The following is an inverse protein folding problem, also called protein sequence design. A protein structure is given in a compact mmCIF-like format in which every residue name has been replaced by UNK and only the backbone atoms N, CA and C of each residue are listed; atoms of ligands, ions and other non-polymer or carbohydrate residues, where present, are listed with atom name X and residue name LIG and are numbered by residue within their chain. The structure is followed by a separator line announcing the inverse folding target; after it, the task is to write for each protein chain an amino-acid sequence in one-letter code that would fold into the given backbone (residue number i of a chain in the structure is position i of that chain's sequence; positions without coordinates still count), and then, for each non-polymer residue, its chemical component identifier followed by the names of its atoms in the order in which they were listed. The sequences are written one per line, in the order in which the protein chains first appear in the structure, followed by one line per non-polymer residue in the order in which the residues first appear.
data_IF_627122152079
#
_entry.id   IF_627122152079
#
_cell.length_a   1.000
_cell.length_b   1.000
_cell.length_c   1.000
_cell.angle_alpha   90.00
_cell.angle_beta   90.00
_cell.angle_gamma   90.00
#
_symmetry.space_group_name_H-M   'P 1'
#
loop_
_entity.id
_entity.type
_entity.pdbx_description
1 polymer ?
#
# COMPACT_ATOMS: atom_id res chain seq x y z
N UNK A 1 19.57 -4.99 -6.35
CA UNK A 1 18.35 -5.91 -7.24
C UNK A 1 17.39 -4.55 -6.96
N UNK A 2 16.86 -3.85 -7.67
CA UNK A 2 15.38 -3.25 -7.61
C UNK A 2 14.62 -4.43 -8.28
N UNK A 3 14.05 -5.17 -7.58
CA UNK A 3 12.56 -6.35 -7.95
C UNK A 3 11.46 -5.11 -7.85
N UNK A 4 10.99 -5.73 -8.89
CA UNK A 4 9.54 -5.02 -9.89
C UNK A 4 8.51 -5.58 -9.44
N UNK A 5 7.22 -4.98 -9.71
CA UNK A 5 6.11 -5.53 -9.80
C UNK A 5 5.30 -6.12 -11.21
N UNK A 6 4.10 -6.95 -11.00
CA UNK A 6 3.66 -7.17 -12.25
C UNK A 6 2.63 -6.23 -12.92
N UNK A 7 1.79 -5.81 -11.82
CA UNK A 7 0.93 -5.03 -12.15
C UNK A 7 1.02 -3.45 -12.01
N UNK A 8 1.09 -2.49 -12.95
CA UNK A 8 1.04 -0.76 -12.91
C UNK A 8 0.69 -0.29 -11.87
N UNK A 9 -0.58 -0.81 -11.57
CA UNK A 9 -1.77 -0.16 -10.65
C UNK A 9 -0.22 -0.65 -9.05
N UNK A 10 -0.05 -1.73 -9.40
CA UNK A 10 1.03 -1.61 -7.60
C UNK A 10 2.29 -1.01 -7.45
N UNK A 11 2.72 -0.49 -8.85
CA UNK A 11 3.68 0.51 -9.12
C UNK A 11 3.08 1.98 -8.65
N UNK A 12 2.02 2.42 -8.75
CA UNK A 12 1.55 3.46 -8.77
C UNK A 12 0.94 3.91 -7.15
N UNK A 13 0.30 2.57 -6.75
CA UNK A 13 0.06 2.43 -5.47
C UNK A 13 1.40 3.24 -5.12
N UNK A 14 2.43 2.26 -4.81
CA UNK A 14 3.63 2.36 -3.95
C UNK A 14 4.34 3.87 -4.12
N UNK A 15 4.00 4.72 -5.89
CA UNK A 15 4.48 5.81 -6.20
C UNK A 15 3.55 6.64 -5.04
N UNK A 16 2.09 6.95 -5.05
CA UNK A 16 1.09 7.65 -3.98
C UNK A 16 1.25 7.84 -2.73
N UNK A 17 1.96 6.15 -2.29
CA UNK A 17 1.98 6.25 -0.35
C UNK A 17 3.59 7.29 -0.34
N UNK A 18 4.76 7.21 -1.31
CA UNK A 18 5.82 7.72 -1.36
C UNK A 18 5.49 9.79 -1.36
N UNK A 19 4.66 9.60 -2.55
CA UNK A 19 4.06 11.45 -2.77
C UNK A 19 3.48 11.92 -0.97
N UNK A 20 2.67 10.91 -0.49
CA UNK A 20 2.01 11.13 0.62
C UNK A 20 3.26 11.50 1.90
N UNK A 21 4.24 11.04 1.56
CA UNK A 21 4.95 11.06 2.84
C UNK A 21 6.46 12.01 2.48
N UNK A 22 6.44 12.54 0.85
CA UNK A 22 7.38 13.75 0.44
C UNK A 22 5.97 15.12 0.60
N UNK A 23 5.08 15.16 0.83
CA UNK A 23 4.28 16.03 1.36
C UNK A 23 4.25 16.33 2.85
N UNK A 24 4.16 14.89 3.61
CA UNK A 24 3.55 15.12 5.12
C UNK A 24 4.93 15.63 6.09
N UNK A 25 6.08 14.66 5.73
CA UNK A 25 7.28 14.77 6.53
C UNK A 25 7.71 16.61 5.96
N UNK A 26 8.18 16.95 4.67
CA UNK A 26 8.05 18.81 5.11
C UNK A 26 6.88 19.36 5.84
N UNK A 27 5.46 18.70 5.62
CA UNK A 27 4.64 19.89 6.58
C UNK A 27 4.75 19.07 8.27
N UNK A 28 5.76 18.31 8.77
CA UNK A 28 5.64 17.75 10.16
C UNK A 28 6.89 18.61 10.44
N UNK A 29 7.96 18.57 9.76
CA UNK A 29 8.85 19.17 10.41
C UNK A 29 8.72 20.83 10.25
N UNK A 30 7.92 21.21 8.95
CA UNK A 30 7.29 23.00 8.89
C UNK A 30 6.42 23.20 10.16
N UNK A 31 5.91 22.26 10.42
CA UNK A 31 4.82 22.73 11.49
C UNK A 31 6.04 22.60 12.97
N UNK A 32 6.80 21.84 12.93
CA UNK A 32 7.55 21.68 14.43
C UNK A 32 8.02 22.65 14.26
N UNK A 33 9.27 23.66 13.50
CA UNK A 33 9.75 24.97 13.57
C UNK A 33 8.72 25.62 13.45
N UNK A 34 7.96 25.84 13.29
CA UNK A 34 6.55 27.19 13.42
C UNK A 34 6.38 26.94 15.11
N UNK A 35 6.36 26.09 16.11
CA UNK A 35 5.72 25.75 17.11
C UNK A 35 6.85 26.40 17.59
N UNK A 36 8.22 26.38 17.45
CA UNK A 36 9.33 27.00 18.68
C UNK A 36 9.35 28.32 18.08
N UNK A 37 9.37 28.70 16.84
CA UNK A 37 9.11 30.50 16.62
C UNK A 37 7.83 30.85 17.51
N UNK A 38 7.01 30.31 17.60
CA UNK A 38 5.39 30.85 17.92
C UNK A 38 5.40 31.17 19.39
N UNK A 39 6.27 29.81 20.19
CA UNK A 39 6.23 29.58 21.30
C UNK A 39 7.66 30.38 22.33
N UNK A 40 8.95 30.94 21.40
CA UNK A 40 9.55 31.09 21.34
C UNK A 40 9.33 33.22 21.74
N UNK A 41 8.19 32.94 20.50
CA UNK A 41 7.68 34.98 20.74
C UNK A 41 6.98 35.25 21.89
N UNK A 42 6.24 34.32 22.02
CA UNK A 42 5.12 34.18 23.33
C UNK A 42 6.29 34.01 24.78
N UNK A 43 7.03 33.51 24.72
CA UNK A 43 7.74 34.14 25.88
C UNK A 43 8.61 35.41 25.77
N UNK A 44 9.55 35.99 24.93
CA UNK A 44 9.76 37.08 24.50
C UNK A 44 8.25 38.07 24.79
N UNK A 45 7.15 37.77 24.66
CA UNK A 45 5.97 39.12 24.75
C UNK A 45 4.61 37.91 25.36
N UNK A 46 4.66 38.10 26.61
CA UNK A 46 3.55 37.45 27.44
C UNK A 46 1.90 37.81 27.33
N UNK A 47 2.33 39.17 26.76
CA UNK A 47 0.94 39.52 26.57
C UNK A 47 0.69 39.57 24.98
N UNK A 48 1.13 39.20 23.95
CA UNK A 48 0.81 39.34 23.09
C UNK A 48 -0.51 38.19 22.37
N UNK A 49 -1.34 39.34 21.61
CA UNK A 49 -2.86 38.58 21.07
C UNK A 49 -2.92 37.95 20.57
N UNK A 50 -3.54 37.10 19.85
CA UNK A 50 -4.23 36.17 18.43
C UNK A 50 -3.47 37.15 17.46
N UNK A 51 -4.35 38.47 17.34
CA UNK A 51 -4.28 39.28 15.96
C UNK A 51 -2.47 40.03 15.90
N UNK A 52 -1.95 39.92 17.11
CA UNK A 52 -0.09 40.20 17.05
C UNK A 52 0.26 38.55 16.45
N UNK A 53 0.31 37.69 16.30
CA UNK A 53 0.81 36.44 16.29
C UNK A 53 0.32 36.12 14.54
N UNK A 54 -0.79 36.60 14.42
CA UNK A 54 -1.57 36.66 12.79
C UNK A 54 -0.84 37.60 11.63
N UNK A 55 -0.85 38.66 12.22
CA UNK A 55 -0.08 39.89 11.53
C UNK A 55 1.86 39.52 11.33
N UNK A 56 2.17 38.79 13.00
CA UNK A 56 3.49 38.69 12.61
C UNK A 56 3.92 37.21 11.63
N UNK A 57 3.02 35.90 11.66
CA UNK A 57 3.14 34.68 11.22
C UNK A 57 2.37 34.73 10.15
N UNK A 58 1.31 35.03 10.13
CA UNK A 58 0.86 34.63 8.68
C UNK A 58 0.43 35.77 7.65
N UNK A 59 1.06 36.78 8.20
CA UNK A 59 0.62 37.99 7.37
C UNK A 59 1.23 37.77 5.75
N UNK A 60 0.76 37.73 4.61
CA UNK A 60 0.83 37.43 3.42
C UNK A 60 0.28 36.41 2.62
N UNK A 61 0.58 35.35 3.70
CA UNK A 61 -0.69 34.17 3.28
C UNK A 61 -1.30 33.70 2.80
N UNK A 62 -2.35 35.07 2.91
CA UNK A 62 -3.95 34.42 2.47
C UNK A 62 -4.44 33.62 3.73
N UNK A 63 -4.04 33.15 4.41
CA UNK A 63 -4.82 32.31 5.15
C UNK A 63 -5.49 33.19 6.39
N UNK A 64 -6.80 32.68 6.62
CA UNK A 64 -7.70 33.39 7.59
C UNK A 64 -7.94 32.27 8.97
N UNK A 65 -8.00 33.08 9.79
CA UNK A 65 -8.07 32.25 10.84
C UNK A 65 -7.62 30.99 11.21
N UNK A 66 -6.15 31.25 11.33
CA UNK A 66 -5.06 30.42 11.72
C UNK A 66 -4.84 30.76 12.76
N UNK A 67 -5.60 29.91 13.92
CA UNK A 67 -5.12 30.18 15.74
C UNK A 67 -3.68 29.94 16.31
N UNK A 68 -2.73 30.31 16.14
CA UNK A 68 -1.21 29.90 16.05
C UNK A 68 -1.13 29.95 17.42
N UNK A 69 -1.84 30.46 18.82
CA UNK A 69 -1.60 30.51 19.58
C UNK A 69 -2.16 28.89 20.38
N UNK A 70 -3.23 28.29 19.89
CA UNK A 70 -3.75 27.38 20.23
C UNK A 70 -3.20 26.25 19.37
N UNK A 71 -2.76 26.90 18.35
CA UNK A 71 -1.94 25.02 17.47
C UNK A 71 -0.56 24.82 18.22
N UNK A 72 0.07 26.04 18.68
CA UNK A 72 1.80 26.01 18.57
C UNK A 72 2.16 26.19 20.30
N UNK A 73 0.73 26.48 21.32
CA UNK A 73 0.73 27.18 22.67
C UNK A 73 0.14 26.23 23.48
N UNK A 74 -0.82 25.83 23.19
CA UNK A 74 -2.00 25.74 23.84
C UNK A 74 -2.19 24.11 23.88
N UNK A 75 -2.10 23.97 22.48
CA UNK A 75 -1.85 21.99 21.94
C UNK A 75 -0.28 21.71 22.15
N UNK A 76 -0.37 20.52 22.61
CA UNK A 76 1.02 19.87 22.78
C UNK A 76 1.86 19.44 21.63
N UNK A 77 2.74 18.64 21.26
CA UNK A 77 3.24 18.36 19.96
C UNK A 77 2.66 16.81 19.74
N UNK A 78 2.30 16.11 20.44
CA UNK A 78 1.41 14.88 20.55
C UNK A 78 0.28 14.78 20.00
N UNK A 79 -0.64 15.69 20.20
CA UNK A 79 -1.73 16.63 20.09
C UNK A 79 -2.07 16.69 18.29
N UNK A 80 -0.88 17.07 18.12
CA UNK A 80 -0.85 17.72 16.21
C UNK A 80 -0.36 16.17 15.72
N UNK A 81 0.78 15.25 15.98
CA UNK A 81 1.51 14.07 15.72
C UNK A 81 0.09 13.54 15.60
N UNK A 82 -1.07 13.22 15.98
CA UNK A 82 -1.75 12.19 16.26
C UNK A 82 -2.91 13.08 15.20
N UNK A 83 -3.13 14.28 14.34
CA UNK A 83 -3.63 14.18 13.88
C UNK A 83 -2.86 14.08 12.49
N UNK A 84 -1.51 14.37 12.39
CA UNK A 84 -0.58 13.97 11.25
C UNK A 84 -1.26 12.39 10.48
N UNK A 85 -0.90 11.33 11.86
CA UNK A 85 -1.80 10.18 12.03
C UNK A 85 -2.46 9.99 11.84
N UNK A 86 -3.88 10.50 11.80
CA UNK A 86 -5.16 10.54 11.64
C UNK A 86 -5.39 10.43 10.05
N UNK A 87 -5.00 11.66 9.07
CA UNK A 87 -4.50 12.18 7.79
C UNK A 87 -3.93 11.05 6.86
N UNK A 88 -2.93 10.30 7.34
CA UNK A 88 -1.92 9.49 7.13
C UNK A 88 -2.79 8.01 7.21
N UNK A 89 -3.49 7.65 8.20
CA UNK A 89 -4.41 6.24 8.07
C UNK A 89 -5.36 6.15 7.02
N UNK A 90 -5.93 7.74 7.20
CA UNK A 90 -7.21 7.26 6.53
C UNK A 90 -6.69 7.66 4.46
N UNK A 91 -5.96 8.10 3.96
CA UNK A 91 -5.23 8.17 2.91
C UNK A 91 -4.77 6.97 2.60
N UNK A 92 -3.60 6.44 3.48
CA UNK A 92 -3.13 4.78 3.15
C UNK A 92 -4.35 4.02 3.21
N UNK A 93 -5.22 3.83 3.53
CA UNK A 93 -6.49 2.62 3.85
C UNK A 93 -7.00 2.51 2.10
N UNK A 94 -7.00 4.58 2.12
CA UNK A 94 -7.28 4.87 0.69
C UNK A 94 -6.92 4.34 -0.60
N UNK A 95 -5.61 4.24 -0.67
CA UNK A 95 -4.43 3.57 -1.65
C UNK A 95 -4.12 2.67 -1.85
N UNK A 96 -4.54 1.78 -0.82
CA UNK A 96 -4.51 -0.21 -0.58
C UNK A 96 -6.23 -0.10 -0.95
N UNK A 97 -6.95 0.11 -0.46
CA UNK A 97 -8.62 0.17 -1.53
C UNK A 97 -8.78 0.22 -2.80
N UNK A 98 -8.57 1.31 -3.29
CA UNK A 98 -8.37 1.80 -4.38
C UNK A 98 -7.41 0.86 -5.55
N UNK A 99 -6.23 0.75 -4.66
CA UNK A 99 -5.47 -0.61 -5.74
C UNK A 99 -6.20 -1.69 -5.78
N UNK A 100 -6.41 -2.52 -4.99
CA UNK A 100 -6.92 -3.93 -4.63
C UNK A 100 -7.90 -3.85 -6.14
N UNK A 101 -8.59 -2.65 -6.02
CA UNK A 101 -9.75 -2.56 -6.97
C UNK A 101 -9.15 -2.41 -8.28
N UNK A 102 -8.49 -1.56 -8.46
CA UNK A 102 -7.67 -1.51 -10.02
C UNK A 102 -7.17 -2.82 -10.08
N UNK A 103 -6.44 -3.46 -9.41
CA UNK A 103 -5.83 -4.34 -9.36
C UNK A 103 -6.38 -6.33 -9.93
N UNK A 104 -7.47 -5.74 -9.10
CA UNK A 104 -9.02 -6.95 -9.77
C UNK A 104 -9.65 -6.64 -11.43
N UNK A 105 -9.37 -5.83 -11.14
CA UNK A 105 -10.19 -5.25 -12.45
C UNK A 105 -9.40 -5.68 -13.59
N UNK A 106 -7.79 -5.44 -13.50
CA UNK A 106 -6.95 -5.91 -14.25
C UNK A 106 -6.52 -7.19 -14.59
N UNK A 107 -7.01 -8.10 -13.44
CA UNK A 107 -7.13 -9.61 -13.33
C UNK A 107 -8.93 -10.54 -13.59
N UNK A 108 -9.69 -9.27 -14.01
CA UNK A 108 -11.07 -9.74 -14.21
C UNK A 108 -11.25 -10.33 -12.70
N UNK A 109 -11.27 -10.00 -11.49
CA UNK A 109 -11.50 -10.53 -10.65
C UNK A 109 -12.92 -9.83 -10.25
N UNK A 110 -13.99 -10.67 -8.72
CA UNK A 110 -14.82 -10.12 -8.66
C UNK A 110 -15.25 -9.35 -7.63
N UNK A 111 -16.34 -8.64 -6.95
CA UNK A 111 -16.06 -8.14 -5.68
C UNK A 111 -16.51 -8.72 -4.56
N UNK A 112 -16.72 -10.26 -4.96
CA UNK A 112 -16.64 -11.28 -3.35
C UNK A 112 -15.05 -11.14 -3.40
N UNK A 113 -13.88 -11.04 -4.38
CA UNK A 113 -12.37 -11.00 -4.58
C UNK A 113 -12.10 -9.92 -3.63
N UNK A 114 -12.60 -8.63 -4.36
CA UNK A 114 -12.73 -7.61 -3.27
C UNK A 114 -12.68 -7.34 -1.66
N UNK A 115 -13.42 -8.35 -1.58
CA UNK A 115 -13.65 -8.05 0.11
C UNK A 115 -13.12 -9.32 0.37
N UNK A 116 -12.84 -9.98 0.01
CA UNK A 116 -11.90 -11.63 0.78
C UNK A 116 -10.62 -11.21 0.93
N UNK A 117 -10.08 -10.78 -0.21
CA UNK A 117 -8.62 -10.65 -0.25
C UNK A 117 -7.95 -9.01 0.92
N UNK A 118 -8.68 -8.53 1.72
CA UNK A 118 -9.03 -7.53 2.37
C UNK A 118 -9.27 -8.30 3.76
N UNK A 119 -9.14 -9.42 3.90
CA UNK A 119 -9.14 -10.22 5.53
C UNK A 119 -8.57 -11.59 5.49
N UNK A 120 -7.87 -11.62 6.87
CA UNK A 120 -7.29 -12.87 6.84
C UNK A 120 -8.56 -14.18 6.74
N UNK A 121 -7.82 -15.64 6.32
CA UNK A 121 -8.91 -16.15 5.97
C UNK A 121 -9.45 -16.65 7.18
N UNK A 122 -11.06 -16.76 7.14
CA UNK A 122 -11.94 -17.49 8.30
C UNK A 122 -13.22 -18.42 7.66
N UNK A 123 -14.46 -18.49 8.67
CA UNK A 123 -15.00 -19.41 8.27
C UNK A 123 -16.55 -18.41 9.07
N UNK A 124 -17.45 -18.28 7.65
CA UNK A 124 -18.72 -18.46 8.10
C UNK A 124 -19.62 -19.18 8.74
N UNK A 125 -21.04 -18.33 9.66
CA UNK A 125 -21.49 -19.41 10.79
C UNK A 125 -21.70 -20.62 9.89
N UNK A 126 -21.97 -20.75 8.37
CA UNK A 126 -22.55 -22.00 7.42
C UNK A 126 -21.09 -22.83 7.45
N UNK A 127 -20.03 -22.40 7.92
CA UNK A 127 -19.11 -22.95 7.74
C UNK A 127 -18.41 -22.98 6.45
N UNK A 128 -18.33 -21.30 5.25
CA UNK A 128 -18.04 -21.54 4.14
C UNK A 128 -16.77 -20.73 4.30
N UNK A 129 -15.59 -20.63 3.90
CA UNK A 129 -13.97 -20.51 4.12
C UNK A 129 -14.27 -19.14 2.99
N UNK A 130 -13.73 -18.16 4.11
CA UNK A 130 -14.15 -16.91 3.61
C UNK A 130 -12.74 -15.90 3.21
N UNK A 131 -12.04 -14.89 3.22
CA UNK A 131 -10.86 -14.32 3.52
C UNK A 131 -9.87 -14.71 2.55
N UNK A 132 -8.41 -14.23 2.47
CA UNK A 132 -7.46 -14.17 1.47
C UNK A 132 -7.54 -15.69 0.96
N UNK A 133 -7.26 -17.04 1.70
CA UNK A 133 -7.45 -18.03 0.84
C UNK A 133 -8.71 -18.17 0.07
N UNK A 134 -10.03 -17.87 0.32
CA UNK A 134 -10.73 -18.06 -0.31
C UNK A 134 -10.64 -17.39 -1.42
N UNK A 135 -10.19 -16.60 -1.89
CA UNK A 135 -10.46 -15.31 -2.95
C UNK A 135 -8.91 -16.11 -3.66
N UNK A 136 -7.77 -16.27 -3.19
CA UNK A 136 -6.52 -16.94 -3.81
C UNK A 136 -7.02 -18.41 -4.58
N UNK A 137 -7.89 -19.51 -3.74
CA UNK A 137 -8.18 -20.14 -4.53
C UNK A 137 -9.28 -20.20 -5.27
N UNK A 138 -10.02 -19.56 -5.63
CA UNK A 138 -11.25 -18.93 -6.78
C UNK A 138 -10.34 -18.15 -8.03
N UNK A 139 -9.60 -17.80 -7.84
CA UNK A 139 -8.88 -16.70 -8.86
C UNK A 139 -7.57 -18.01 -9.09
N UNK A 140 -6.54 -18.53 -8.60
CA UNK A 140 -6.06 -19.88 -8.90
C UNK A 140 -6.58 -20.98 -9.41
N UNK A 141 -8.08 -21.09 -9.74
CA UNK A 141 -8.59 -22.08 -10.27
C UNK A 141 -8.03 -22.28 -11.76
N UNK A 142 -7.80 -21.06 -12.64
CA UNK A 142 -7.19 -21.56 -13.59
C UNK A 142 -5.78 -20.68 -13.82
N UNK A 143 -5.13 -20.81 -13.29
CA UNK A 143 -3.32 -20.11 -13.51
C UNK A 143 -2.92 -20.31 -14.71
N UNK A 144 -1.87 -19.24 -15.07
CA UNK A 144 -1.31 -19.16 -16.17
C UNK A 144 0.28 -20.46 -16.21
N UNK A 145 0.14 -21.24 -16.82
CA UNK A 145 1.32 -22.28 -16.42
C UNK A 145 2.27 -21.49 -17.59
N UNK A 146 2.24 -20.40 -17.96
CA UNK A 146 3.61 -19.11 -18.50
C UNK A 146 3.98 -18.67 -17.14
N UNK A 147 2.76 -18.01 -16.09
CA UNK A 147 3.66 -17.01 -15.68
C UNK A 147 4.18 -17.41 -14.19
N UNK A 148 3.46 -18.86 -13.95
CA UNK A 148 4.08 -19.48 -12.59
C UNK A 148 5.55 -19.95 -13.00
N UNK A 149 5.75 -20.52 -14.23
CA UNK A 149 7.12 -21.26 -14.54
C UNK A 149 7.95 -19.88 -15.21
N UNK A 150 7.75 -19.08 -15.69
CA UNK A 150 9.29 -18.13 -16.10
C UNK A 150 9.21 -16.49 -15.51
N UNK A 151 7.55 -16.38 -14.22
CA UNK A 151 7.91 -15.18 -13.90
C UNK A 151 7.61 -14.91 -12.76
N UNK A 152 6.59 -15.84 -12.26
CA UNK A 152 6.37 -15.66 -10.46
C UNK A 152 7.23 -15.93 -9.72
N UNK A 153 9.01 -16.97 -10.49
CA UNK A 153 9.56 -16.88 -9.49
C UNK A 153 10.86 -15.74 -9.20
N UNK A 154 10.71 -14.61 -10.32
CA UNK A 154 11.35 -13.87 -10.09
C UNK A 154 10.29 -12.63 -9.09
N UNK A 155 9.18 -12.26 -9.41
CA UNK A 155 8.17 -11.81 -8.18
C UNK A 155 8.23 -12.19 -6.99
N UNK A 156 8.30 -13.66 -6.53
CA UNK A 156 8.67 -14.17 -5.38
C UNK A 156 9.55 -13.71 -4.67
N UNK A 157 10.89 -13.43 -5.17
CA UNK A 157 12.26 -13.22 -5.04
C UNK A 157 12.31 -11.45 -4.30
N UNK A 158 11.16 -10.63 -4.73
CA UNK A 158 11.07 -8.74 -4.30
C UNK A 158 11.43 -9.30 -2.65
N UNK A 159 11.86 -8.34 -2.11
CA UNK A 159 12.45 -8.23 -0.55
C UNK A 159 10.87 -7.81 -0.19
N UNK A 160 10.17 -7.36 -0.79
CA UNK A 160 8.98 -6.93 -0.09
C UNK A 160 7.67 -8.16 -0.31
N UNK A 161 8.13 -9.10 -0.98
CA UNK A 161 7.10 -10.44 -1.00
C UNK A 161 7.24 -11.00 0.41
N UNK A 162 5.47 -11.17 1.00
CA UNK A 162 6.04 -11.70 2.03
C UNK A 162 5.00 -12.74 2.51
N UNK A 163 4.61 -13.48 1.44
CA UNK A 163 3.87 -14.70 1.03
C UNK A 163 3.29 -15.70 2.30
N UNK A 164 4.72 -16.20 2.76
CA UNK A 164 3.99 -16.93 4.27
C UNK A 164 3.53 -16.47 5.19
N UNK A 165 3.81 -15.38 5.49
CA UNK A 165 3.35 -14.04 6.33
C UNK A 165 2.06 -13.37 6.59
N UNK A 166 1.20 -13.75 4.89
CA UNK A 166 0.31 -13.17 4.45
C UNK A 166 -0.93 -12.75 5.23
N UNK A 167 -1.13 -13.55 5.76
CA UNK A 167 -2.37 -14.01 7.40
C UNK A 167 -2.19 -13.15 8.37
N UNK A 168 -0.99 -12.73 8.71
CA UNK A 168 -0.23 -11.96 9.57
C UNK A 168 -0.54 -10.94 9.32
N UNK A 169 0.05 -10.46 8.02
CA UNK A 169 0.24 -8.89 7.89
C UNK A 169 -1.54 -8.55 7.48
N UNK A 170 -2.03 -9.25 7.10
CA UNK A 170 -3.80 -9.14 7.09
C UNK A 170 -4.53 -8.47 8.02
N UNK A 171 -3.94 -9.29 9.12
CA UNK A 171 -4.73 -9.60 10.64
C UNK A 171 -4.00 -7.93 11.61
N UNK A 172 -2.53 -7.81 10.55
CA UNK A 172 -2.36 -6.15 11.39
C UNK A 172 -3.31 -5.35 10.32
N UNK A 173 -3.14 -5.53 9.41
CA UNK A 173 -4.06 -4.54 8.33
C UNK A 173 -5.45 -4.31 8.67
N UNK A 174 -5.77 -5.31 9.17
CA UNK A 174 -7.38 -5.26 9.96
C UNK A 174 -7.75 -4.56 10.87
N UNK A 175 -6.54 -4.26 11.81
CA UNK A 175 -6.46 -3.63 13.18
C UNK A 175 -6.69 -1.91 12.47
N UNK A 176 -5.50 -1.72 11.73
CA UNK A 176 -5.75 0.19 10.74
C UNK A 176 -6.79 0.09 10.33
N UNK A 177 -7.31 -0.94 9.36
CA UNK A 177 -8.45 -0.09 8.69
C UNK A 177 -9.68 -0.09 9.72
N UNK A 178 -10.18 -1.02 10.54
CA UNK A 178 -11.17 -0.88 11.89
C UNK A 178 -10.88 0.74 12.89
N UNK A 179 -9.63 1.02 13.26
CA UNK A 179 -9.01 2.30 13.26
C UNK A 179 -9.77 3.31 12.52
N UNK A 180 -9.14 3.63 10.91
CA UNK A 180 -9.81 4.06 10.29
C UNK A 180 -11.42 4.30 10.20
N UNK A 181 -12.39 2.95 10.29
CA UNK A 181 -13.42 2.87 9.99
C UNK A 181 -14.03 3.80 11.27
N UNK A 182 -13.27 3.53 12.69
CA UNK A 182 -14.36 4.38 13.82
C UNK A 182 -14.01 5.48 13.80
N UNK A 183 -12.61 5.94 13.16
CA UNK A 183 -12.70 7.47 13.22
C UNK A 183 -13.94 8.24 12.00
N UNK A 184 -13.81 7.55 10.84
CA UNK A 184 -14.85 7.80 9.47
C UNK A 184 -16.55 8.35 10.06
N UNK A 185 -16.38 6.78 10.97
CA UNK A 185 -17.84 6.51 10.53
C UNK A 185 -18.85 6.69 12.53
N UNK A 186 -17.89 5.75 13.06
CA UNK A 186 -17.94 6.24 14.60
C UNK A 186 -17.84 7.34 15.54
N UNK A 187 -17.44 8.52 15.34
CA UNK A 187 -17.41 9.60 16.01
C UNK A 187 -15.82 9.51 16.75
N UNK A 188 -14.79 8.63 15.81
CA UNK A 188 -14.09 8.24 16.79
C UNK A 188 -13.99 7.80 17.77
N UNK A 189 -14.90 6.60 18.72
CA UNK A 189 -15.05 6.31 19.45
C UNK A 189 -14.74 4.57 19.40
N UNK A 190 -13.82 3.58 20.25
CA UNK A 190 -13.79 2.60 19.75
C UNK A 190 -15.11 1.56 19.83
N UNK A 191 -14.79 0.42 18.90
CA UNK A 191 -16.16 -0.24 19.04
C UNK A 191 -15.67 -2.02 19.01
N UNK A 192 -16.85 -3.24 19.38
CA UNK A 192 -16.39 -4.31 19.11
C UNK A 192 -15.69 -4.60 18.75
N UNK A 193 -15.71 -4.39 17.22
CA UNK A 193 -14.82 -4.81 15.91
C UNK A 193 -13.72 -4.51 16.02
N UNK A 194 -12.86 -3.39 16.46
CA UNK A 194 -12.02 -2.59 16.68
C UNK A 194 -11.19 -3.49 18.21
N UNK A 195 -11.63 -3.67 19.38
CA UNK A 195 -11.26 -4.52 20.22
C UNK A 195 -10.91 -5.64 19.83
N UNK A 196 -11.64 -6.55 18.91
CA UNK A 196 -11.34 -7.79 18.34
C UNK A 196 -10.28 -8.08 17.66
N UNK A 197 -9.90 -7.17 16.41
CA UNK A 197 -8.73 -6.79 15.32
C UNK A 197 -7.79 -6.18 16.73
N UNK A 198 -7.98 -5.25 17.59
CA UNK A 198 -6.94 -5.66 18.54
C UNK A 198 -6.28 -6.33 19.34
N UNK A 199 -7.29 -7.30 19.67
CA UNK A 199 -7.27 -8.77 20.20
C UNK A 199 -6.20 -9.17 19.61
N UNK A 200 -6.33 -9.67 18.43
CA UNK A 200 -5.57 -10.59 17.07
C UNK A 200 -4.05 -10.00 17.05
N UNK A 201 -4.54 -8.51 16.97
CA UNK A 201 -2.94 -7.94 17.05
C UNK A 201 -1.74 -7.81 17.55
N UNK A 202 -2.54 -7.47 19.13
CA UNK A 202 -1.22 -7.77 20.12
C UNK A 202 -0.87 -9.08 20.48
N UNK A 203 -1.77 -9.87 19.61
CA UNK A 203 -0.96 -11.65 19.84
C UNK A 203 0.08 -11.65 18.83
N UNK A 204 0.42 -11.00 18.20
CA UNK A 204 1.55 -11.26 17.09
C UNK A 204 2.30 -10.76 17.73
N UNK A 205 3.16 -12.09 18.24
CA UNK A 205 4.82 -11.81 19.18
C UNK A 205 5.96 -11.23 18.71
N UNK A 206 6.46 -11.18 17.57
CA UNK A 206 7.35 -10.38 16.61
C UNK A 206 7.10 -9.64 15.79
N UNK A 207 8.00 -8.74 15.70
CA UNK A 207 8.55 -7.66 14.45
C UNK A 207 8.59 -8.74 13.18
N UNK A 208 9.57 -10.01 13.04
CA UNK A 208 10.25 -11.08 12.03
C UNK A 208 8.55 -11.57 11.58
N UNK A 209 7.20 -11.53 12.15
CA UNK A 209 6.28 -12.02 11.47
C UNK A 209 5.61 -11.62 11.00
N UNK A 210 5.94 -9.91 10.57
CA UNK A 210 5.97 -9.32 9.33
C UNK A 210 6.71 -8.76 8.74
N UNK A 211 8.01 -9.18 8.62
CA UNK A 211 9.24 -8.95 7.78
C UNK A 211 9.29 -7.48 8.09
N UNK A 212 9.06 -7.33 9.62
CA UNK A 212 9.38 -5.30 9.77
C UNK A 212 10.72 -5.30 10.43
N UNK A 213 11.08 -4.25 10.82
CA UNK A 213 12.19 -3.76 11.36
C UNK A 213 11.67 -3.66 13.12
N UNK A 214 9.95 -3.16 13.37
CA UNK A 214 9.87 -3.14 14.28
C UNK A 214 7.84 -3.11 14.17
N UNK A 215 6.99 -3.55 14.93
CA UNK A 215 5.96 -4.18 15.20
C UNK A 215 5.26 -2.64 14.97
N UNK A 216 4.49 -2.28 14.34
CA UNK A 216 3.99 -0.83 14.49
C UNK A 216 3.14 -0.03 15.72
N UNK A 217 3.69 0.80 16.34
CA UNK A 217 3.16 1.25 17.46
C UNK A 217 2.09 1.47 17.77
N UNK A 218 0.92 1.02 18.52
CA UNK A 218 -0.22 1.11 18.74
C UNK A 218 -0.86 1.18 19.98
N UNK A 219 -2.11 1.76 20.24
CA UNK A 219 -2.75 1.83 21.60
C UNK A 219 -3.82 1.16 21.90
N UNK A 220 -4.06 0.74 23.05
CA UNK A 220 -5.00 -0.36 23.57
C UNK A 220 -6.51 0.57 23.31
N UNK A 221 -7.35 0.22 22.50
CA UNK A 221 -8.70 0.93 22.94
C UNK A 221 -9.78 0.11 24.09
N UNK A 222 -10.42 0.92 24.61
CA UNK A 222 -11.37 1.35 25.09
C UNK A 222 -12.93 1.18 24.65
N UNK A 223 -13.45 0.25 24.88
CA UNK A 223 -15.24 0.38 24.51
C UNK A 223 -15.50 1.68 24.79
N UNK A 224 -16.01 2.33 23.15
CA UNK A 224 -16.72 3.24 23.47
C UNK A 224 -16.16 4.68 24.21
N UNK A 225 -14.71 4.79 24.48
CA UNK A 225 -14.35 5.63 24.50
C UNK A 225 -13.56 6.30 22.93
N UNK A 226 -12.88 7.71 22.84
CA UNK A 226 -11.95 7.84 21.80
C UNK A 226 -10.85 7.17 21.51
N UNK A 227 -10.43 7.00 20.46
CA UNK A 227 -8.85 6.16 19.75
C UNK A 227 -8.22 6.79 19.64
N UNK A 228 -6.79 6.96 20.14
CA UNK A 228 -5.55 7.14 20.28
C UNK A 228 -5.02 6.39 19.18
N UNK A 229 -4.14 7.19 18.26
CA UNK A 229 -3.30 7.12 17.22
C UNK A 229 -1.43 7.16 17.52
N UNK A 230 -0.83 6.59 17.06
CA UNK A 230 0.71 6.30 16.89
C UNK A 230 0.82 6.80 15.49
N UNK A 231 1.54 8.05 15.30
CA UNK A 231 1.90 8.50 14.29
C UNK A 231 3.01 7.30 13.58
N UNK A 232 4.08 7.06 14.67
CA UNK A 232 4.66 6.11 14.04
C UNK A 232 4.75 4.64 13.90
N UNK A 233 3.49 4.30 14.46
CA UNK A 233 2.20 3.36 14.57
C UNK A 233 2.17 3.48 12.64
N UNK A 234 1.12 4.09 12.97
CA UNK A 234 0.99 4.89 10.84
C UNK A 234 1.67 4.75 10.26
N UNK A 235 2.79 4.94 10.62
CA UNK A 235 4.09 5.15 9.38
C UNK A 235 4.68 3.52 9.53
N UNK A 236 4.77 2.91 10.26
CA UNK A 236 4.89 1.58 10.63
C UNK A 236 4.03 0.72 9.59
N UNK A 237 2.81 0.99 9.95
CA UNK A 237 1.42 0.36 8.92
C UNK A 237 1.21 0.41 7.49
N UNK A 238 2.37 2.08 6.62
CA UNK A 238 2.72 1.60 5.55
C UNK A 238 3.51 0.85 4.70
N UNK A 239 4.33 0.71 5.52
CA UNK A 239 5.60 -0.98 5.50
C UNK A 239 4.68 -2.20 5.32
N UNK A 240 3.82 -2.34 5.53
CA UNK A 240 2.50 -3.15 5.91
C UNK A 240 2.19 -3.20 4.48
N UNK A 241 1.55 -2.36 4.32
CA UNK A 241 0.71 -1.95 2.54
C UNK A 241 1.67 -2.10 1.62
N UNK A 242 3.09 -1.98 1.07
CA UNK A 242 3.67 -2.10 0.46
C UNK A 242 3.79 -3.52 0.45
N UNK A 243 4.36 -4.23 1.31
CA UNK A 243 4.43 -5.84 1.49
C UNK A 243 3.42 -6.23 1.13
N UNK A 244 1.69 -6.21 1.45
CA UNK A 244 0.59 -6.39 0.81
C UNK A 244 0.35 -6.72 -0.61
N UNK A 245 0.66 -4.97 -1.11
CA UNK A 245 0.03 -4.95 -2.69
C UNK A 245 1.71 -5.56 -3.23
N UNK A 246 2.81 -5.66 -2.83
CA UNK A 246 3.89 -6.65 -3.78
C UNK A 246 3.68 -8.00 -3.24
N UNK A 247 2.99 -8.48 -2.21
CA UNK A 247 2.69 -10.14 -1.84
C UNK A 247 1.63 -10.45 -2.88
N UNK A 248 0.31 -9.84 -2.90
CA UNK A 248 -0.85 -9.96 -3.42
C UNK A 248 -0.45 -9.73 -5.26
N UNK A 249 0.23 -8.65 -5.67
CA UNK A 249 0.44 -8.49 -7.40
C UNK A 249 1.27 -9.45 -7.72
N UNK A 250 2.20 -9.93 -6.91
CA UNK A 250 2.55 -11.66 -7.24
C UNK A 250 1.72 -12.54 -7.26
N UNK A 251 0.88 -12.92 -6.11
CA UNK A 251 -0.23 -14.11 -6.38
C UNK A 251 -1.32 -13.80 -7.83
N UNK A 252 -1.54 -12.38 -8.24
CA UNK A 252 -2.41 -11.86 -9.10
C UNK A 252 -2.21 -12.17 -10.39
N UNK A 253 -0.55 -12.09 -10.00
CA UNK A 253 0.29 -12.03 -11.81
C UNK A 253 -0.31 -13.80 -12.25
N UNK A 254 -0.38 -14.84 -11.15
CA UNK A 254 -0.81 -16.37 -11.72
C UNK A 254 -1.65 -16.35 -12.64
N UNK A 255 -2.45 -15.40 -12.78
CA UNK A 255 -4.27 -15.80 -13.27
C UNK A 255 -4.02 -15.99 -14.93
N UNK A 256 -4.78 -16.58 -15.53
CA UNK A 256 -4.79 -16.45 -16.79
C UNK A 256 -5.38 -15.36 -17.62
N UNK A 257 -6.31 -14.33 -16.50
CA UNK A 257 -6.11 -12.78 -17.47
C UNK A 257 -5.15 -12.22 -16.96
N UNK A 258 -4.17 -12.05 -16.17
CA UNK A 258 -2.66 -11.73 -16.11
C UNK A 258 -1.64 -12.30 -17.42
N UNK A 259 -2.20 -12.99 -17.96
CA UNK A 259 -0.97 -13.90 -18.94
C UNK A 259 -1.74 -13.30 -20.69
N UNK A 260 -3.25 -12.58 -20.15
CA UNK A 260 -4.00 -11.55 -21.35
C UNK A 260 -3.28 -10.45 -21.21
N UNK A 261 -3.23 -9.87 -19.63
CA UNK A 261 -2.33 -8.41 -19.76
C UNK A 261 -1.07 -8.50 -20.37
N UNK A 262 -0.07 -9.29 -19.95
CA UNK A 262 1.26 -9.68 -20.21
C UNK A 262 1.09 -9.51 -21.93
N UNK A 263 0.37 -10.26 -21.97
CA UNK A 263 0.38 -10.24 -24.04
C UNK A 263 0.03 -9.05 -24.72
N UNK A 264 -0.97 -8.71 -24.10
CA UNK A 264 -1.30 -7.19 -24.18
C UNK A 264 -0.40 -6.01 -24.15
N UNK A 265 0.23 -5.96 -23.05
CA UNK A 265 1.19 -4.96 -22.69
C UNK A 265 2.60 -4.88 -23.96
N UNK A 266 3.12 -6.48 -23.60
CA UNK A 266 4.36 -6.75 -24.69
C UNK A 266 3.63 -6.54 -26.08
N UNK A 267 2.25 -6.74 -26.68
CA UNK A 267 2.32 -6.43 -27.99
C UNK A 267 2.24 -5.11 -28.30
N UNK A 268 2.00 -4.13 -27.16
CA UNK A 268 1.91 -2.56 -26.95
C UNK A 268 3.60 -2.19 -27.79
N UNK A 269 4.12 -2.73 -26.55
CA UNK A 269 5.48 -2.29 -26.32
C UNK A 269 6.79 -2.53 -27.68
N UNK A 270 6.19 -3.84 -28.01
CA UNK A 270 7.03 -4.37 -29.61
C UNK A 270 6.97 -3.13 -30.58
N UNK A 271 5.74 -2.44 -30.98
CA UNK A 271 4.90 -1.73 -31.60
C UNK A 271 4.55 -2.31 -32.86
N UNK A 272 3.51 -1.95 -33.39
CA UNK A 272 2.84 -2.20 -34.77
C UNK A 272 3.38 -2.40 -35.57
N UNK A 273 3.91 -3.59 -36.51
CA UNK A 273 4.57 -3.64 -38.06
C UNK A 273 6.60 -4.38 -37.63
N UNK A 274 6.71 -4.36 -36.58
CA UNK A 274 7.89 -4.97 -36.00
C UNK A 274 8.70 -6.12 -35.97
N UNK A 275 8.60 -6.71 -37.36
CA UNK A 275 9.29 -8.50 -36.88
C UNK A 275 10.55 -8.19 -35.58
N UNK A 276 9.79 -9.01 -34.69
CA UNK A 276 10.83 -9.67 -33.83
C UNK A 276 11.91 -10.55 -34.71
N UNK A 277 13.29 -10.57 -34.56
CA UNK A 277 14.62 -11.36 -34.86
C UNK A 277 14.16 -12.91 -34.63
N UNK A 278 14.74 -13.56 -35.65
CA UNK A 278 14.50 -15.05 -36.41
C UNK A 278 13.87 -15.71 -34.47
N UNK A 279 13.24 -16.77 -34.62
CA UNK A 279 12.62 -17.37 -33.79
C UNK A 279 13.97 -18.16 -32.77
N UNK A 280 13.77 -18.38 -31.40
CA UNK A 280 15.03 -18.59 -30.82
C UNK A 280 16.34 -18.26 -30.85
N UNK A 281 16.52 -16.91 -31.36
CA UNK A 281 17.91 -16.69 -31.39
C UNK A 281 18.06 -15.82 -30.21
N UNK A 282 19.41 -15.70 -30.26
CA UNK A 282 20.29 -14.41 -28.72
C UNK A 282 19.31 -13.24 -28.79
N UNK A 283 19.50 -12.46 -29.88
CA UNK A 283 18.72 -11.78 -30.74
C UNK A 283 17.08 -11.18 -29.79
N UNK A 284 16.43 -12.24 -30.08
CA UNK A 284 14.93 -12.17 -29.98
C UNK A 284 14.86 -12.44 -28.42
N UNK A 285 15.45 -12.51 -27.88
CA UNK A 285 15.45 -13.21 -26.39
C UNK A 285 15.84 -11.65 -25.56
N UNK A 286 16.74 -11.08 -26.48
CA UNK A 286 17.72 -9.85 -26.02
C UNK A 286 16.45 -8.72 -26.00
N UNK A 287 15.71 -8.52 -27.11
CA UNK A 287 14.48 -7.64 -27.23
C UNK A 287 13.31 -7.87 -26.17
N UNK A 288 12.80 -9.39 -26.21
CA UNK A 288 11.97 -9.91 -25.24
C UNK A 288 12.49 -8.82 -23.73
N UNK A 289 13.43 -9.18 -23.66
CA UNK A 289 14.00 -8.62 -22.11
C UNK A 289 13.99 -7.57 -21.89
N UNK A 290 14.51 -6.26 -23.26
CA UNK A 290 14.03 -5.24 -23.21
C UNK A 290 12.83 -4.62 -23.18
N UNK A 291 11.81 -5.10 -23.63
CA UNK A 291 10.57 -4.88 -23.70
C UNK A 291 10.25 -5.29 -22.48
N UNK A 292 10.24 -6.24 -21.62
CA UNK A 292 10.08 -6.45 -20.21
C UNK A 292 10.81 -5.09 -19.22
N UNK A 293 11.78 -5.18 -19.48
CA UNK A 293 12.65 -3.64 -18.97
C UNK A 293 12.08 -2.54 -19.38
N UNK A 294 11.51 -1.77 -20.62
CA UNK A 294 10.48 -0.65 -20.53
C UNK A 294 9.20 -0.82 -20.03
N UNK A 295 8.15 -2.42 -19.25
CA UNK A 295 7.20 -2.12 -19.18
C UNK A 295 7.46 -2.44 -18.05
N UNK A 296 8.60 -2.32 -16.85
CA UNK A 296 8.40 -2.02 -15.58
C UNK A 296 8.81 -3.94 -15.21
N UNK A 297 8.57 -4.67 -15.93
CA UNK A 297 8.34 -5.86 -15.24
C UNK A 297 9.44 -6.63 -15.08
N UNK A 298 9.96 -7.38 -14.06
CA UNK A 298 11.01 -8.06 -13.67
C UNK A 298 11.58 -8.88 -15.18
N UNK A 299 12.70 -8.81 -15.53
CA UNK A 299 13.55 -9.34 -16.44
C UNK A 299 15.12 -10.05 -16.17
N UNK A 300 15.20 -9.81 -14.56
CA UNK A 300 15.93 -10.80 -14.33
C UNK A 300 15.25 -12.26 -13.61
N UNK A 301 16.54 -13.52 -13.74
CA UNK A 301 16.07 -14.82 -13.20
C UNK A 301 14.45 -15.38 -13.72
N UNK A 302 14.18 -14.31 -14.91
CA UNK A 302 12.79 -14.95 -15.76
C UNK A 302 13.16 -15.79 -16.67
N UNK A 303 12.57 -16.92 -17.14
CA UNK A 303 12.40 -17.90 -18.35
C UNK A 303 12.42 -17.10 -19.40
N UNK A 304 13.36 -16.40 -20.37
CA UNK A 304 13.05 -16.02 -21.38
C UNK A 304 12.64 -16.96 -22.67
N UNK A 305 13.32 -17.90 -22.68
CA UNK A 305 12.73 -19.21 -23.69
C UNK A 305 11.23 -19.56 -23.44
N UNK A 306 10.98 -19.79 -22.30
CA UNK A 306 9.72 -19.77 -22.32
C UNK A 306 8.45 -18.84 -22.73
N UNK A 307 9.06 -17.48 -22.66
CA UNK A 307 8.59 -16.37 -22.77
C UNK A 307 8.13 -16.28 -24.35
N UNK A 308 9.84 -16.63 -24.93
CA UNK A 308 9.63 -16.22 -26.40
C UNK A 308 8.85 -17.42 -27.26
N UNK A 309 9.23 -18.69 -26.58
CA UNK A 309 8.06 -20.17 -27.12
C UNK A 309 6.58 -19.87 -27.39
N UNK A 310 6.28 -19.07 -25.99
CA UNK A 310 4.63 -18.94 -25.78
C UNK A 310 4.71 -17.43 -26.57
N UNK A 311 5.56 -16.46 -27.03
CA UNK A 311 5.13 -15.33 -27.37
C UNK A 311 4.68 -15.88 -28.98
N UNK A 312 5.59 -16.44 -29.59
CA UNK A 312 5.45 -17.38 -30.87
C UNK A 312 4.21 -17.95 -31.13
N UNK A 313 3.75 -18.53 -30.91
CA UNK A 313 2.51 -19.39 -30.21
C UNK A 313 1.25 -18.74 -30.16
N UNK A 314 1.17 -17.76 -29.53
CA UNK A 314 -0.22 -16.59 -29.67
C UNK A 314 0.05 -15.68 -30.70
N UNK A 315 0.89 -15.76 -31.40
CA UNK A 315 1.19 -14.61 -33.11
C UNK A 315 1.15 -13.28 -32.35
N UNK A 316 1.62 -13.05 -31.39
CA UNK A 316 2.10 -11.64 -30.55
C UNK A 316 3.31 -11.14 -31.25
N UNK A 317 3.65 -11.55 -32.24
CA UNK A 317 4.89 -11.58 -32.94
C UNK A 317 4.34 -12.22 -34.72
N UNK A 318 4.70 -11.81 -35.64
CA UNK A 318 4.81 -11.82 -36.70
C UNK A 318 6.13 -12.48 -36.97
#
# INVERSE_FOLDING_TARGET
MTSRLFLAESDAACNQITELYDFVWPTAVGMWNLRWQVAGYVQARPAATVEDLEARFVGGSSIRGANLRRACVDNSWDTQQEQFAKFLLIDLCAIYEGWLGAALDAVRGSEADLKDLQFPTSHTLSGKKVGVSAALGRLHKNESALIVSALYPALRRHAKNSRNKLETILACYRYFKELRNVLIHGGGRASEKLLEAHAVYVSIGAATDLDLKEIPAHHPPVLGFPVKLSLRGVVGFSGLLIRLVTTLDAELARTQPAEELLARRLAESLGKGKLLPPKGTSQRRGRIRACLRNLGLPFEGVDLKLIDAWSTRRKLVS
#
